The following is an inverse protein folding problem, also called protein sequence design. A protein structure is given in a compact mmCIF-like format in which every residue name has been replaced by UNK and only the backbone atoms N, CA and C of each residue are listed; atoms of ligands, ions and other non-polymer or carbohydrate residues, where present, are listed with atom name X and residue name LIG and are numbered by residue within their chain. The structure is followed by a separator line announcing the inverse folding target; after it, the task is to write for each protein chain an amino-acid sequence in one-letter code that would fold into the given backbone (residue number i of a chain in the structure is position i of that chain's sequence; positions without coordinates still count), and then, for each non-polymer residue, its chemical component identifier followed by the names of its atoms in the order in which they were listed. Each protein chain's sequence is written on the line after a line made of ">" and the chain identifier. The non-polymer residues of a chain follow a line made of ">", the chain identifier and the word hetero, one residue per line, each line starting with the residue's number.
data_IF_942201432524
#
_entry.id   IF_942201432524
#
_cell.length_a   1.000
_cell.length_b   1.000
_cell.length_c   1.000
_cell.angle_alpha   90.00
_cell.angle_beta   90.00
_cell.angle_gamma   90.00
#
_symmetry.space_group_name_H-M   'P 1'
#
loop_
_entity.id
_entity.type
_entity.pdbx_description
1 polymer ?
#
# COMPACT_ATOMS: atom_id res chain seq x y z
N UNK A 1 83.45 17.24 57.25
CA UNK A 1 82.51 18.48 56.59
C UNK A 1 81.28 18.24 56.15
N UNK A 2 80.29 18.44 56.75
CA UNK A 2 78.97 17.85 56.61
C UNK A 2 78.03 19.88 56.45
N UNK A 3 77.88 19.90 55.18
CA UNK A 3 77.64 21.14 54.83
C UNK A 3 76.04 21.18 54.21
N UNK A 4 75.31 21.13 55.15
CA UNK A 4 73.80 20.63 55.42
C UNK A 4 73.16 22.43 54.61
N UNK A 5 73.05 21.87 53.24
CA UNK A 5 72.49 22.95 52.60
C UNK A 5 70.98 22.33 52.27
N UNK A 6 70.18 22.30 53.67
CA UNK A 6 68.53 21.66 53.77
C UNK A 6 68.43 23.27 54.37
N UNK A 7 67.97 24.62 53.87
CA UNK A 7 67.03 25.20 54.33
C UNK A 7 66.84 26.18 52.52
N UNK A 8 66.55 26.09 51.92
CA UNK A 8 65.36 26.77 50.93
C UNK A 8 64.93 26.04 50.21
N UNK A 9 63.75 25.13 50.92
CA UNK A 9 62.66 24.52 50.48
C UNK A 9 61.07 25.92 51.12
N UNK A 10 61.04 26.71 49.63
CA UNK A 10 60.36 27.64 49.72
C UNK A 10 58.69 26.91 50.04
N UNK A 11 58.54 26.97 51.19
CA UNK A 11 57.40 26.23 52.09
C UNK A 11 56.19 27.14 50.90
N UNK A 12 55.71 26.72 49.59
CA UNK A 12 55.03 27.11 48.91
C UNK A 12 53.58 27.29 49.86
N UNK A 13 53.30 27.77 50.78
CA UNK A 13 52.02 27.75 51.60
C UNK A 13 50.63 27.78 50.49
N UNK A 14 49.85 27.30 50.25
CA UNK A 14 48.30 27.13 49.71
C UNK A 14 47.43 28.73 50.45
N UNK A 15 48.27 29.05 50.93
CA UNK A 15 47.71 30.56 51.43
C UNK A 15 48.72 31.82 50.95
N UNK A 16 49.25 31.69 50.36
CA UNK A 16 50.65 32.60 49.54
C UNK A 16 49.68 33.20 48.28
N UNK A 17 49.54 34.43 48.53
CA UNK A 17 49.10 35.39 47.04
C UNK A 17 49.67 34.62 45.79
N UNK A 18 51.08 34.39 45.72
CA UNK A 18 51.37 33.34 44.17
C UNK A 18 51.27 32.18 43.96
N UNK A 19 50.76 31.63 44.86
CA UNK A 19 49.84 30.22 44.37
C UNK A 19 48.18 30.58 43.58
N UNK A 20 47.27 31.35 44.56
CA UNK A 20 46.64 32.02 43.84
C UNK A 20 46.40 32.70 42.71
N UNK A 21 47.35 33.44 42.78
CA UNK A 21 48.09 33.42 41.07
C UNK A 21 48.17 32.98 40.56
N UNK A 22 48.76 31.81 40.30
CA UNK A 22 48.89 30.87 39.71
C UNK A 22 48.11 29.71 39.33
N UNK A 23 47.49 29.89 40.21
CA UNK A 23 45.89 29.07 40.33
C UNK A 23 44.88 29.98 39.08
N UNK A 24 44.74 31.20 39.07
CA UNK A 24 44.06 31.85 38.79
C UNK A 24 44.30 31.89 37.12
N UNK A 25 46.13 32.30 36.96
CA UNK A 25 46.83 31.62 35.82
C UNK A 25 46.02 30.56 34.94
N UNK A 26 46.16 29.48 35.72
CA UNK A 26 45.71 28.11 35.37
C UNK A 26 44.42 27.81 35.13
N UNK A 27 43.23 28.34 35.46
CA UNK A 27 42.38 28.31 35.18
C UNK A 27 41.44 29.35 33.87
N UNK A 28 42.84 30.15 33.92
CA UNK A 28 42.61 31.12 32.72
C UNK A 28 43.03 30.67 31.52
N UNK A 29 44.28 29.78 32.02
CA UNK A 29 44.50 28.65 30.51
C UNK A 29 43.56 27.95 29.91
N UNK A 30 43.56 26.73 30.86
CA UNK A 30 42.45 26.02 30.86
C UNK A 30 40.88 26.58 29.91
N UNK A 31 40.43 27.42 30.69
CA UNK A 31 39.17 28.45 29.43
C UNK A 31 39.68 29.19 28.31
N UNK A 32 40.69 28.86 28.18
CA UNK A 32 41.46 29.91 26.97
C UNK A 32 41.64 28.48 26.13
N UNK A 33 42.59 26.87 26.14
CA UNK A 33 42.22 26.60 25.45
C UNK A 33 40.72 25.18 25.24
N UNK A 34 39.64 25.59 26.00
CA UNK A 34 38.46 25.06 25.60
C UNK A 34 38.24 26.11 24.57
N UNK A 35 37.95 27.68 24.42
CA UNK A 35 37.62 28.50 23.88
C UNK A 35 38.41 27.72 22.36
N UNK A 36 39.88 27.89 23.11
CA UNK A 36 40.22 27.00 21.11
C UNK A 36 40.04 26.03 20.94
N UNK A 37 39.54 25.06 21.34
CA UNK A 37 39.40 23.81 20.87
C UNK A 37 37.56 24.04 20.35
N UNK A 38 36.86 24.59 21.00
CA UNK A 38 35.64 25.08 20.60
C UNK A 38 35.74 25.45 19.04
N UNK A 39 36.45 26.60 18.98
CA UNK A 39 36.62 27.77 17.77
C UNK A 39 37.14 26.51 16.60
N UNK A 40 37.80 25.75 16.50
CA UNK A 40 39.18 24.88 16.22
C UNK A 40 37.59 24.22 15.32
N UNK A 41 36.73 23.37 16.25
CA UNK A 41 35.62 22.80 15.87
C UNK A 41 34.83 23.55 14.53
N UNK A 42 34.48 24.65 15.04
CA UNK A 42 33.59 25.40 14.39
C UNK A 42 34.37 25.72 13.26
N UNK A 43 35.63 26.24 12.72
CA UNK A 43 35.89 26.16 11.82
C UNK A 43 35.90 25.29 10.77
N UNK A 44 36.58 24.18 11.25
CA UNK A 44 36.44 22.75 10.99
C UNK A 44 35.34 22.37 10.17
N UNK A 45 34.10 22.46 10.61
CA UNK A 45 32.72 22.38 10.40
C UNK A 45 32.28 23.19 8.93
N UNK A 46 32.58 24.25 9.59
CA UNK A 46 32.37 25.63 8.81
C UNK A 46 32.97 25.55 7.22
N UNK A 47 34.40 25.15 7.36
CA UNK A 47 35.43 24.64 5.95
C UNK A 47 34.68 23.46 4.99
N UNK A 48 34.15 22.75 6.17
CA UNK A 48 33.56 21.46 5.41
C UNK A 48 32.48 21.86 4.93
N UNK A 49 31.71 22.79 5.27
CA UNK A 49 30.32 23.27 4.90
C UNK A 49 30.55 23.71 3.61
N UNK A 50 31.61 24.66 3.54
CA UNK A 50 32.17 25.39 1.90
C UNK A 50 32.57 24.59 1.07
N UNK A 51 33.39 23.54 1.45
CA UNK A 51 33.68 22.51 0.54
C UNK A 51 32.85 22.18 -0.37
N UNK A 52 32.05 21.77 0.45
CA UNK A 52 30.32 20.85 0.02
C UNK A 52 29.98 22.19 -0.64
N UNK A 53 29.34 23.10 -0.60
CA UNK A 53 28.59 24.13 -1.04
C UNK A 53 29.65 24.08 -2.61
N UNK A 54 30.77 24.48 -2.58
CA UNK A 54 31.60 24.85 -3.69
C UNK A 54 31.56 23.11 -4.43
N UNK A 55 31.71 22.78 -4.26
CA UNK A 55 31.65 21.39 -4.95
C UNK A 55 30.25 20.94 -5.81
N UNK A 56 28.99 21.46 -5.60
CA UNK A 56 27.70 21.42 -5.29
C UNK A 56 27.53 22.62 -6.35
N UNK A 57 28.10 23.37 -6.15
CA UNK A 57 28.36 24.85 -8.00
C UNK A 57 28.84 24.20 -8.64
N UNK A 58 29.72 23.11 -8.52
CA UNK A 58 31.03 22.91 -9.85
C UNK A 58 30.04 22.69 -11.02
N UNK A 59 30.81 22.73 -12.39
CA UNK A 59 29.81 22.59 -13.34
C UNK A 59 29.85 20.53 -13.40
N UNK A 60 30.91 20.21 -12.95
CA UNK A 60 30.77 18.17 -12.83
C UNK A 60 29.75 18.07 -11.91
N UNK A 61 29.46 18.52 -11.06
CA UNK A 61 28.43 18.16 -10.12
C UNK A 61 26.93 18.59 -10.24
N UNK A 62 26.59 19.88 -11.42
CA UNK A 62 26.05 20.39 -11.88
C UNK A 62 24.88 19.37 -13.19
N UNK A 63 26.55 18.96 -13.92
CA UNK A 63 26.07 17.75 -14.92
C UNK A 63 25.91 16.56 -14.56
N UNK A 64 26.32 16.20 -13.80
CA UNK A 64 25.66 14.79 -12.80
C UNK A 64 24.28 14.94 -12.28
N UNK A 65 23.78 15.83 -11.84
CA UNK A 65 22.60 16.04 -11.37
C UNK A 65 21.39 15.80 -12.32
N UNK A 66 22.13 16.45 -13.62
CA UNK A 66 21.16 17.02 -14.59
C UNK A 66 20.95 15.73 -15.25
N UNK A 67 22.29 14.86 -15.61
CA UNK A 67 21.89 13.25 -16.13
C UNK A 67 21.12 12.58 -14.87
N UNK A 68 21.41 12.61 -13.83
CA UNK A 68 20.06 12.00 -12.70
C UNK A 68 18.81 12.08 -12.91
N UNK A 69 18.47 13.27 -13.32
CA UNK A 69 17.29 14.02 -13.14
C UNK A 69 16.67 13.91 -14.25
N UNK A 70 17.36 13.61 -15.73
CA UNK A 70 17.09 13.51 -17.13
C UNK A 70 16.45 11.63 -16.79
N UNK A 71 17.39 11.23 -16.47
CA UNK A 71 16.85 9.47 -16.22
C UNK A 71 15.81 9.88 -15.62
N UNK A 72 15.64 10.25 -14.30
CA UNK A 72 14.45 9.78 -13.68
C UNK A 72 13.24 10.49 -14.37
N UNK A 73 13.49 11.64 -15.39
CA UNK A 73 11.84 12.36 -15.50
C UNK A 73 11.70 11.21 -17.58
N UNK A 74 12.51 10.31 -17.84
CA UNK A 74 12.41 9.73 -19.27
C UNK A 74 11.71 8.44 -18.33
N UNK A 75 12.45 8.02 -17.23
CA UNK A 75 11.44 6.98 -16.57
C UNK A 75 9.83 6.72 -16.21
N UNK A 76 9.96 8.04 -15.63
CA UNK A 76 8.42 8.51 -15.31
C UNK A 76 7.47 9.10 -16.42
N UNK A 77 8.39 9.65 -17.48
CA UNK A 77 6.96 9.73 -18.75
C UNK A 77 6.53 8.36 -19.39
N UNK A 78 8.31 7.37 -19.20
CA UNK A 78 7.79 5.63 -19.50
C UNK A 78 6.24 4.98 -19.27
N UNK A 79 6.88 5.17 -18.02
CA UNK A 79 6.04 4.55 -16.93
C UNK A 79 4.30 5.40 -17.22
N UNK A 80 4.14 6.87 -17.11
CA UNK A 80 2.97 7.34 -18.12
C UNK A 80 2.45 6.90 -19.07
N UNK A 81 3.31 6.78 -19.68
CA UNK A 81 3.08 6.31 -21.08
C UNK A 81 2.45 4.86 -21.45
N UNK A 82 2.89 4.17 -20.25
CA UNK A 82 2.65 2.95 -20.20
C UNK A 82 1.24 2.67 -19.47
N UNK A 83 0.92 3.67 -18.74
CA UNK A 83 -0.39 3.80 -17.76
C UNK A 83 -1.61 3.82 -18.46
N UNK A 84 -1.50 5.26 -19.41
CA UNK A 84 -2.04 5.63 -20.93
C UNK A 84 -2.07 4.72 -21.70
N UNK A 85 -1.41 3.88 -22.06
CA UNK A 85 -1.91 2.29 -23.11
C UNK A 85 -2.33 1.66 -22.33
N UNK A 86 -2.08 1.10 -21.23
CA UNK A 86 -2.73 0.12 -20.22
C UNK A 86 -4.29 -0.24 -20.96
N UNK A 87 -4.75 0.52 -20.50
CA UNK A 87 -6.06 0.08 -20.58
C UNK A 87 -6.67 -0.27 -21.95
N UNK A 88 -6.06 0.53 -23.20
CA UNK A 88 -6.70 0.01 -24.45
C UNK A 88 -5.64 -1.15 -24.74
N UNK A 89 -4.27 -1.35 -24.72
CA UNK A 89 -4.05 -2.51 -24.14
C UNK A 89 -4.21 -3.76 -23.98
N UNK A 90 -4.96 -3.84 -22.98
CA UNK A 90 -6.02 -4.80 -22.29
C UNK A 90 -7.43 -4.95 -23.22
N UNK A 91 -7.91 -3.51 -23.72
CA UNK A 91 -8.76 -3.45 -24.32
C UNK A 91 -8.74 -4.36 -25.71
N UNK A 92 -7.69 -4.59 -26.30
CA UNK A 92 -7.19 -5.36 -27.14
C UNK A 92 -7.23 -6.63 -27.14
N UNK A 93 -6.20 -7.09 -25.77
CA UNK A 93 -6.40 -8.40 -25.31
C UNK A 93 -7.73 -9.19 -25.73
N UNK A 94 -8.37 -8.58 -24.88
CA UNK A 94 -9.36 -8.65 -24.13
C UNK A 94 -10.82 -9.18 -25.26
N UNK A 95 -10.57 -7.81 -26.50
CA UNK A 95 -11.42 -8.38 -27.43
C UNK A 95 -10.86 -9.40 -28.33
N UNK A 96 -9.31 -9.94 -28.61
CA UNK A 96 -8.84 -10.94 -29.15
C UNK A 96 -9.20 -12.37 -28.89
N UNK A 97 -8.75 -12.19 -27.39
CA UNK A 97 -10.03 -13.37 -26.77
C UNK A 97 -10.75 -13.49 -26.65
N UNK A 98 -11.77 -12.34 -26.77
CA UNK A 98 -13.60 -12.36 -27.14
C UNK A 98 -13.84 -13.40 -28.13
N UNK A 99 -13.23 -12.82 -29.77
CA UNK A 99 -13.12 -13.31 -30.98
C UNK A 99 -12.69 -14.71 -31.25
N UNK A 100 -11.88 -15.23 -30.46
CA UNK A 100 -11.23 -16.35 -30.85
C UNK A 100 -11.90 -17.71 -30.01
N UNK A 101 -11.97 -17.13 -28.10
CA UNK A 101 -12.34 -18.52 -27.55
C UNK A 101 -14.51 -17.86 -27.26
N UNK A 102 -14.39 -16.34 -28.13
CA UNK A 102 -15.82 -16.12 -26.94
C UNK A 102 -15.56 -15.81 -25.99
N UNK A 103 -17.01 -15.03 -25.36
CA UNK A 103 -16.90 -14.77 -23.81
C UNK A 103 -16.93 -15.67 -23.22
N UNK A 104 -15.99 -15.71 -21.85
CA UNK A 104 -15.50 -17.02 -20.68
C UNK A 104 -17.14 -16.97 -20.09
N UNK A 105 -18.11 -17.89 -20.59
CA UNK A 105 -18.85 -18.15 -19.64
C UNK A 105 -18.94 -18.35 -18.57
N UNK A 106 -19.00 -17.78 -17.13
CA UNK A 106 -18.79 -17.81 -15.98
C UNK A 106 -20.09 -19.14 -15.88
N UNK A 107 -19.70 -20.40 -15.54
CA UNK A 107 -19.93 -21.31 -15.23
C UNK A 107 -21.24 -21.18 -13.90
N UNK A 108 -22.39 -20.37 -14.62
CA UNK A 108 -23.52 -20.75 -13.24
C UNK A 108 -23.56 -22.31 -13.17
N UNK A 109 -22.82 -22.73 -11.77
CA UNK A 109 -23.18 -23.98 -11.44
C UNK A 109 -24.57 -24.06 -11.24
N UNK A 110 -25.19 -24.80 -11.86
CA UNK A 110 -26.85 -25.61 -12.03
C UNK A 110 -26.92 -25.70 -10.54
N UNK A 111 -28.58 -25.58 -9.77
CA UNK A 111 -28.95 -26.00 -8.64
C UNK A 111 -28.55 -27.21 -8.80
N UNK A 112 -28.32 -28.50 -7.76
CA UNK A 112 -28.10 -29.28 -7.68
C UNK A 112 -30.01 -30.15 -7.94
N UNK A 113 -29.41 -31.51 -8.58
CA UNK A 113 -31.07 -32.10 -8.60
C UNK A 113 -31.88 -31.77 -7.06
N UNK A 114 -31.06 -32.38 -6.18
CA UNK A 114 -32.06 -32.63 -4.76
C UNK A 114 -32.33 -30.80 -4.33
N UNK A 115 -31.77 -29.99 -4.71
CA UNK A 115 -32.28 -28.61 -4.38
C UNK A 115 -33.43 -28.06 -5.26
N UNK A 116 -32.77 -28.76 -6.40
CA UNK A 116 -34.49 -28.25 -7.55
C UNK A 116 -35.90 -29.16 -6.98
N UNK A 117 -35.51 -30.56 -6.23
CA UNK A 117 -36.96 -31.04 -6.23
C UNK A 117 -37.47 -30.48 -5.41
N UNK A 118 -36.74 -29.97 -3.72
CA UNK A 118 -37.64 -29.16 -3.13
C UNK A 118 -37.94 -28.13 -3.58
N UNK A 119 -37.76 -27.14 -4.10
CA UNK A 119 -38.11 -26.25 -5.14
C UNK A 119 -39.47 -26.55 -5.59
N UNK A 120 -39.22 -27.53 -6.15
CA UNK A 120 -40.38 -28.18 -7.56
C UNK A 120 -41.73 -28.70 -6.32
N UNK A 121 -41.06 -29.62 -5.69
CA UNK A 121 -42.66 -30.07 -4.61
C UNK A 121 -43.08 -29.07 -4.15
N UNK A 122 -42.34 -27.64 -3.79
CA UNK A 122 -43.03 -26.37 -3.08
C UNK A 122 -43.82 -26.06 -4.20
N UNK A 123 -42.88 -25.69 -5.48
CA UNK A 123 -44.10 -25.10 -6.70
C UNK A 123 -45.40 -26.08 -6.96
N UNK A 124 -44.94 -27.53 -7.66
CA UNK A 124 -46.26 -28.39 -7.90
C UNK A 124 -47.23 -28.40 -6.57
N UNK A 125 -46.67 -27.61 -5.41
CA UNK A 125 -48.16 -28.09 -4.33
C UNK A 125 -49.08 -26.30 -4.20
N UNK A 126 -48.19 -25.50 -5.34
CA UNK A 126 -48.46 -24.03 -5.18
C UNK A 126 -49.16 -23.80 -6.90
N UNK A 127 -49.73 -25.51 -7.45
CA UNK A 127 -49.76 -24.77 -8.97
C UNK A 127 -50.81 -23.53 -9.81
N UNK A 128 -51.70 -23.39 -8.38
CA UNK A 128 -52.90 -22.04 -8.82
C UNK A 128 -52.22 -20.63 -8.86
N UNK A 129 -51.45 -21.29 -7.49
CA UNK A 129 -50.59 -19.81 -7.67
C UNK A 129 -49.03 -19.34 -6.76
N UNK A 130 -48.38 -19.92 -7.86
CA UNK A 130 -46.72 -19.83 -8.09
C UNK A 130 -46.07 -19.04 -6.94
N UNK A 131 -46.22 -17.99 -6.31
CA UNK A 131 -45.90 -16.89 -5.85
C UNK A 131 -45.53 -16.93 -4.46
N UNK A 132 -44.36 -17.50 -4.05
CA UNK A 132 -43.65 -17.30 -2.66
C UNK A 132 -43.94 -16.47 -2.23
N UNK A 133 -44.42 -16.29 -0.52
CA UNK A 133 -44.05 -15.16 0.25
C UNK A 133 -42.71 -15.09 0.67
N UNK A 134 -42.69 -13.63 1.40
CA UNK A 134 -41.57 -13.62 2.11
C UNK A 134 -40.98 -14.90 3.21
N UNK A 135 -41.96 -15.33 4.02
CA UNK A 135 -41.60 -16.23 4.77
C UNK A 135 -41.27 -17.96 4.25
N UNK A 136 -42.38 -17.87 3.09
CA UNK A 136 -41.97 -18.76 2.54
C UNK A 136 -40.47 -19.19 1.84
N UNK A 137 -40.19 -18.19 1.16
CA UNK A 137 -38.74 -18.09 0.81
C UNK A 137 -37.81 -17.94 1.69
N UNK A 138 -37.85 -17.58 2.87
CA UNK A 138 -36.83 -17.67 3.71
C UNK A 138 -37.16 -19.37 3.83
N UNK A 139 -38.37 -20.16 4.69
CA UNK A 139 -38.31 -21.26 4.76
C UNK A 139 -37.75 -22.47 4.11
N UNK A 140 -37.68 -21.80 2.39
CA UNK A 140 -36.83 -22.83 1.56
C UNK A 140 -35.13 -22.78 1.25
N UNK A 141 -34.92 -21.35 1.96
CA UNK A 141 -33.64 -21.27 1.61
C UNK A 141 -32.98 -21.92 2.82
N UNK A 142 -33.92 -21.88 3.85
CA UNK A 142 -33.11 -22.52 5.22
C UNK A 142 -33.42 -24.18 4.99
N UNK A 143 -34.72 -24.92 4.01
CA UNK A 143 -34.44 -26.03 3.80
C UNK A 143 -33.87 -26.83 2.48
N UNK A 144 -33.24 -25.39 1.65
CA UNK A 144 -32.39 -26.04 0.40
C UNK A 144 -30.90 -25.77 0.61
N UNK A 145 -31.00 -24.66 1.52
CA UNK A 145 -28.96 -24.10 1.46
C UNK A 145 -28.94 -23.08 0.54
N UNK A 146 -30.05 -22.82 -0.39
CA UNK A 146 -30.07 -22.15 -1.45
C UNK A 146 -30.53 -20.43 -1.12
N UNK A 147 -29.47 -19.39 -1.33
CA UNK A 147 -29.43 -18.11 -1.01
C UNK A 147 -31.03 -17.69 -1.71
N UNK A 148 -31.69 -16.97 -0.76
CA UNK A 148 -33.12 -16.50 -1.56
C UNK A 148 -33.32 -15.83 -2.49
N UNK A 149 -32.19 -15.31 -3.02
CA UNK A 149 -31.96 -14.27 -4.34
C UNK A 149 -31.93 -15.25 -5.39
N UNK A 150 -30.77 -16.50 -5.63
CA UNK A 150 -31.14 -18.15 -6.52
C UNK A 150 -32.59 -18.46 -6.49
N UNK A 151 -33.25 -18.70 -5.25
CA UNK A 151 -34.59 -19.08 -4.78
C UNK A 151 -35.74 -18.12 -5.81
N UNK A 152 -35.89 -16.59 -5.57
CA UNK A 152 -36.36 -16.04 -6.21
C UNK A 152 -36.37 -15.72 -8.27
N UNK A 153 -35.31 -16.08 -8.28
CA UNK A 153 -34.52 -16.14 -9.60
C UNK A 153 -35.15 -17.41 -10.26
N UNK A 154 -35.02 -18.57 -9.91
CA UNK A 154 -35.79 -19.90 -9.69
C UNK A 154 -37.28 -20.02 -9.94
N UNK A 155 -38.03 -19.38 -9.42
CA UNK A 155 -39.35 -19.57 -9.37
C UNK A 155 -39.64 -18.45 -10.33
N UNK A 156 -39.56 -17.30 -11.01
CA UNK A 156 -39.40 -16.72 -11.74
C UNK A 156 -38.86 -17.50 -13.03
N UNK A 157 -38.03 -18.19 -13.41
CA UNK A 157 -37.66 -18.56 -14.35
C UNK A 157 -38.51 -20.18 -14.35
N UNK A 158 -38.96 -20.27 -13.50
CA UNK A 158 -39.64 -21.75 -13.48
C UNK A 158 -40.87 -21.19 -14.06
N UNK A 159 -41.99 -20.20 -13.28
CA UNK A 159 -43.04 -19.86 -14.35
C UNK A 159 -42.74 -19.85 -15.66
N UNK A 160 -42.20 -19.04 -16.23
CA UNK A 160 -41.67 -18.34 -17.49
C UNK A 160 -41.43 -19.96 -18.57
N UNK A 161 -41.38 -20.81 -17.71
CA UNK A 161 -41.02 -22.10 -18.41
C UNK A 161 -42.10 -23.16 -18.27
N UNK A 162 -43.14 -22.75 -17.33
CA UNK A 162 -44.57 -23.60 -17.30
C UNK A 162 -45.22 -22.71 -17.98
N UNK A 163 -45.45 -21.51 -18.32
CA UNK A 163 -46.37 -21.02 -19.58
C UNK A 163 -45.76 -21.31 -20.86
N UNK A 164 -44.61 -21.51 -21.20
CA UNK A 164 -44.10 -21.93 -22.49
C UNK A 164 -44.30 -23.38 -22.75
N UNK A 165 -44.41 -23.84 -22.39
CA UNK A 165 -44.63 -25.31 -21.95
C UNK A 165 -46.65 -25.27 -22.71
N UNK A 166 -47.16 -24.58 -21.78
CA UNK A 166 -48.45 -24.61 -22.40
C UNK A 166 -48.94 -23.90 -22.91
N UNK A 167 -48.26 -22.88 -23.95
CA UNK A 167 -48.81 -22.52 -25.28
C UNK A 167 -47.78 -23.24 -26.60
N UNK A 168 -46.97 -24.17 -26.18
CA UNK A 168 -46.50 -24.93 -26.80
C UNK A 168 -47.81 -26.35 -27.26
N UNK A 169 -48.25 -26.73 -25.89
CA UNK A 169 -49.51 -27.53 -26.03
C UNK A 169 -50.69 -27.04 -26.75
N UNK A 170 -51.03 -25.56 -26.85
CA UNK A 170 -51.73 -25.39 -27.51
C UNK A 170 -52.13 -25.28 -28.53
N UNK A 171 -50.82 -25.66 -29.19
CA UNK A 171 -49.93 -25.20 -30.54
C UNK A 171 -50.43 -26.49 -31.50
N UNK A 172 -50.05 -27.56 -30.27
CA UNK A 172 -50.06 -29.22 -30.91
C UNK A 172 -51.49 -30.18 -31.56
N UNK A 173 -52.38 -29.25 -30.54
CA UNK A 173 -53.63 -29.69 -30.14
C UNK A 173 -54.65 -28.82 -31.12
N UNK A 174 -54.43 -28.01 -31.59
CA UNK A 174 -55.05 -26.73 -32.53
C UNK A 174 -54.74 -27.25 -33.90
N UNK A 175 -54.64 -28.57 -34.47
CA UNK A 175 -54.39 -28.74 -36.00
C UNK A 175 -54.29 -30.34 -36.11
N UNK A 176 -55.59 -30.61 -35.08
CA UNK A 176 -56.33 -31.60 -35.81
C UNK A 176 -57.72 -31.66 -35.80
#
# INVERSE_FOLDING_TARGET
>A
MTDNNNDDLVSFSSDSDDFQHFLETYVELLKRYEQRSLDLLQQSHQAANEFVAQVQQSPVWCRLQDIIKEQQSNFDALLESDRQKFPERLRRTLMEEWHTHGMPRTRRENLSKEKVKLLKEWFDAHAHHPYPTEDEKEQLCQKTGVPKEQIKNWFINQRKRGRMESKAKRQINGNE
#
